data_IF_771222624808
#
_entry.id   IF_771222624808
#
_cell.length_a   1.000
_cell.length_b   1.000
_cell.length_c   1.000
_cell.angle_alpha   90.00
_cell.angle_beta   90.00
_cell.angle_gamma   90.00
#
_symmetry.space_group_name_H-M   'P 1'
#
loop_
_entity.id
_entity.type
_entity.pdbx_description
1 polymer ?
#
# COMPACT_ATOMS: atom_id res chain seq x y z
N UNK A 1 20.84 21.01 16.81
CA UNK A 1 19.72 21.35 17.49
C UNK A 1 19.02 20.41 17.36
N UNK A 2 17.98 19.60 18.11
CA UNK A 2 17.15 18.61 17.74
C UNK A 2 15.81 20.19 17.74
N UNK A 3 15.03 19.75 16.33
CA UNK A 3 14.03 20.48 15.80
C UNK A 3 12.98 20.13 16.82
N UNK A 4 12.33 20.77 16.26
CA UNK A 4 10.66 20.85 17.22
C UNK A 4 10.18 19.31 17.08
N UNK A 5 8.97 18.90 18.28
CA UNK A 5 8.61 17.80 18.35
C UNK A 5 7.34 17.97 18.66
N UNK A 6 6.87 16.90 18.24
CA UNK A 6 5.06 16.89 18.17
C UNK A 6 4.21 16.37 19.47
N UNK A 7 3.08 16.66 19.40
CA UNK A 7 2.93 16.69 20.95
C UNK A 7 1.97 15.04 20.93
N UNK A 8 2.42 14.01 21.47
CA UNK A 8 2.48 12.96 21.48
C UNK A 8 1.17 12.50 21.98
N UNK A 9 0.90 13.33 22.95
CA UNK A 9 -0.33 12.28 23.57
C UNK A 9 -2.07 13.61 22.98
N UNK A 10 -1.60 14.07 22.17
CA UNK A 10 -2.64 14.86 21.10
C UNK A 10 -2.92 14.15 20.10
N UNK A 11 -1.41 13.73 19.30
CA UNK A 11 -1.55 12.58 17.98
C UNK A 11 -2.34 11.17 18.63
N UNK A 12 -2.04 10.46 19.56
CA UNK A 12 -2.84 9.24 20.19
C UNK A 12 -4.07 9.34 20.50
N UNK A 13 -4.26 10.33 21.37
CA UNK A 13 -5.68 10.96 21.67
C UNK A 13 -6.48 10.48 20.03
N UNK A 14 -5.84 11.78 19.08
CA UNK A 14 -6.31 11.43 17.82
C UNK A 14 -6.79 10.63 17.30
N UNK A 15 -5.38 9.43 16.85
CA UNK A 15 -5.66 7.88 16.34
C UNK A 15 -6.75 7.33 17.53
N UNK A 16 -7.01 7.34 18.91
CA UNK A 16 -8.28 6.57 19.27
C UNK A 16 -8.82 7.26 18.74
N UNK A 17 -9.49 8.33 18.69
CA UNK A 17 -10.93 8.59 18.02
C UNK A 17 -11.02 8.70 17.00
N UNK A 18 -10.04 8.50 15.96
CA UNK A 18 -11.10 8.09 14.67
C UNK A 18 -11.21 6.40 14.63
N UNK A 19 -10.29 5.75 15.42
CA UNK A 19 -10.07 4.43 15.48
C UNK A 19 -11.70 3.78 16.21
N UNK A 20 -12.21 5.05 16.81
CA UNK A 20 -14.14 4.89 17.35
C UNK A 20 -14.85 4.64 15.81
N UNK A 21 -14.61 5.13 14.93
CA UNK A 21 -15.61 5.35 13.90
C UNK A 21 -15.19 4.25 12.63
N UNK A 22 -16.13 2.97 12.96
CA UNK A 22 -15.89 2.11 12.10
C UNK A 22 -15.73 0.88 12.88
N UNK A 23 -15.39 1.01 14.29
CA UNK A 23 -14.91 -0.18 14.79
C UNK A 23 -16.02 -1.01 15.32
N UNK A 24 -15.39 -1.64 14.64
CA UNK A 24 -16.44 -3.15 15.57
C UNK A 24 -15.86 -4.55 16.12
N UNK A 25 -16.49 -5.47 17.08
CA UNK A 25 -15.81 -7.12 17.56
C UNK A 25 -14.95 -7.45 16.29
N UNK A 26 -15.30 -7.41 15.31
CA UNK A 26 -14.27 -7.98 14.24
C UNK A 26 -13.40 -7.33 13.52
N UNK A 27 -13.18 -5.80 14.00
CA UNK A 27 -12.46 -4.80 13.39
C UNK A 27 -13.01 -3.38 12.97
N UNK A 28 -11.50 -3.38 12.13
CA UNK A 28 -12.50 -1.67 11.87
C UNK A 28 -13.15 -2.25 10.62
N UNK A 29 -14.34 -1.65 10.23
CA UNK A 29 -14.89 -1.34 9.04
C UNK A 29 -15.25 0.05 8.73
N UNK A 30 -14.36 0.61 8.20
CA UNK A 30 -14.14 2.23 7.76
C UNK A 30 -13.86 1.76 6.09
N UNK A 31 -14.60 1.14 5.64
CA UNK A 31 -14.47 0.82 3.91
C UNK A 31 -14.84 1.97 3.01
N UNK A 32 -14.09 2.36 2.30
CA UNK A 32 -14.81 3.25 1.56
C UNK A 32 -15.78 3.94 1.30
N UNK A 33 -16.43 4.71 1.29
CA UNK A 33 -17.64 5.22 0.86
C UNK A 33 -19.11 4.87 1.84
N UNK A 34 -18.71 3.95 2.73
CA UNK A 34 -19.61 3.23 3.80
C UNK A 34 -19.51 4.40 4.48
N UNK A 35 -20.51 4.85 5.38
CA UNK A 35 -21.16 5.67 6.63
C UNK A 35 -20.21 6.17 7.50
N UNK A 36 -19.36 5.15 7.44
CA UNK A 36 -17.95 5.23 8.68
C UNK A 36 -17.09 5.86 7.66
N UNK A 37 -16.97 5.50 6.31
CA UNK A 37 -15.71 6.63 5.93
C UNK A 37 -16.20 7.62 5.83
N UNK A 38 -17.48 8.31 5.30
CA UNK A 38 -18.29 9.69 5.46
C UNK A 38 -18.24 10.18 6.80
N UNK A 39 -18.37 9.08 7.91
CA UNK A 39 -17.83 9.90 9.04
C UNK A 39 -16.55 9.91 9.47
N UNK A 40 -15.53 9.67 9.01
CA UNK A 40 -14.50 9.58 9.24
C UNK A 40 -13.57 10.54 8.94
N UNK A 41 -13.91 11.01 7.58
CA UNK A 41 -13.47 11.89 6.63
C UNK A 41 -13.97 13.42 7.21
N UNK A 42 -15.44 13.63 7.52
CA UNK A 42 -15.74 14.78 8.11
C UNK A 42 -15.39 14.69 9.70
N UNK A 43 -14.95 13.60 10.29
CA UNK A 43 -13.84 13.97 11.57
C UNK A 43 -12.19 14.47 11.35
N UNK A 44 -11.65 14.05 10.29
CA UNK A 44 -10.91 14.72 9.71
C UNK A 44 -11.09 15.81 9.06
N UNK A 45 -11.52 16.04 8.54
CA UNK A 45 -12.10 17.87 8.12
C UNK A 45 -12.06 18.09 9.13
N UNK A 46 -12.44 18.48 10.24
CA UNK A 46 -12.39 18.69 11.17
C UNK A 46 -11.34 19.05 12.05
N UNK A 47 -10.88 18.29 12.10
CA UNK A 47 -9.28 18.49 12.85
C UNK A 47 -9.05 19.16 11.98
N UNK A 48 -8.47 19.02 10.74
CA UNK A 48 -7.72 20.13 9.98
C UNK A 48 -7.78 21.53 10.16
N UNK A 49 -9.51 22.11 9.76
CA UNK A 49 -10.35 22.88 10.42
C UNK A 49 -9.74 23.43 11.25
N UNK A 50 -9.76 23.12 12.34
CA UNK A 50 -9.42 23.32 13.75
C UNK A 50 -8.20 23.33 14.15
N UNK A 51 -6.59 23.00 13.15
CA UNK A 51 -5.87 23.29 13.06
C UNK A 51 -5.25 24.20 12.45
N UNK A 52 -6.23 24.99 11.80
CA UNK A 52 -6.01 26.31 10.78
C UNK A 52 -5.92 25.61 9.19
N UNK A 53 -6.02 24.77 8.89
CA UNK A 53 -5.94 24.93 7.61
C UNK A 53 -7.23 25.05 6.82
N UNK A 54 -6.99 25.61 5.75
CA UNK A 54 -8.18 26.10 4.45
C UNK A 54 -8.48 24.65 3.64
N UNK A 55 -9.62 23.75 4.20
CA UNK A 55 -9.98 22.25 3.77
C UNK A 55 -11.15 22.77 2.80
N UNK A 56 -10.46 21.91 1.75
CA UNK A 56 -11.56 21.76 0.66
C UNK A 56 -11.17 20.71 -0.02
N UNK A 57 -12.13 20.39 -0.89
CA UNK A 57 -12.35 18.41 -1.45
C UNK A 57 -12.34 18.69 -3.20
N UNK A 58 -11.30 18.02 -3.97
CA UNK A 58 -11.21 17.86 -4.97
C UNK A 58 -12.28 16.99 -5.74
N UNK A 59 -12.87 17.04 -6.77
CA UNK A 59 -13.39 16.03 -7.65
C UNK A 59 -13.19 14.29 -7.33
N UNK A 60 -12.04 13.98 -7.53
CA UNK A 60 -11.83 12.87 -6.94
C UNK A 60 -12.30 11.93 -5.24
N UNK A 61 -12.43 13.64 -4.75
CA UNK A 61 -13.24 13.18 -3.29
C UNK A 61 -12.29 13.44 -2.40
N UNK A 62 -10.90 13.80 -2.78
CA UNK A 62 -9.62 14.01 -1.95
C UNK A 62 -9.69 14.79 -0.72
N UNK A 63 -10.10 14.98 0.24
CA UNK A 63 -9.87 16.21 1.35
C UNK A 63 -8.10 16.78 1.56
N UNK A 64 -8.22 18.12 1.00
CA UNK A 64 -7.22 18.65 1.15
C UNK A 64 -6.67 19.99 2.04
N UNK A 65 -6.15 19.54 3.07
CA UNK A 65 -6.21 21.11 4.39
C UNK A 65 -4.76 21.74 3.83
N UNK A 66 -5.08 22.71 3.85
CA UNK A 66 -3.76 23.82 2.80
C UNK A 66 -3.11 25.11 4.24
N UNK A 67 -2.13 25.17 4.53
CA UNK A 67 -1.78 25.53 5.29
C UNK A 67 -0.51 27.08 4.75
N UNK A 68 -1.21 27.82 4.25
CA UNK A 68 0.03 29.00 3.55
C UNK A 68 1.91 28.99 4.16
N UNK A 69 2.71 28.65 3.13
CA UNK A 69 4.29 29.17 3.64
C UNK A 69 4.27 30.59 3.65
N UNK A 70 5.49 31.19 3.84
CA UNK A 70 5.92 32.66 3.68
C UNK A 70 6.07 32.98 2.12
N UNK A 71 6.13 32.27 1.37
CA UNK A 71 5.96 32.29 -0.48
C UNK A 71 4.66 31.58 -0.63
N UNK A 72 3.79 32.11 -0.86
CA UNK A 72 2.39 31.70 -1.77
C UNK A 72 2.76 31.42 -2.91
N UNK A 73 3.92 31.28 -3.89
CA UNK A 73 3.84 30.87 -5.02
C UNK A 73 4.96 29.61 -5.09
N UNK A 74 5.43 29.20 -4.19
CA UNK A 74 6.10 28.19 -3.84
C UNK A 74 5.36 26.69 -3.63
N UNK A 75 5.92 26.15 -4.85
CA UNK A 75 4.46 24.34 -5.04
C UNK A 75 5.21 24.25 -3.20
N UNK A 76 3.56 23.72 -3.31
CA UNK A 76 3.49 22.80 -1.35
C UNK A 76 4.52 21.56 -1.25
N UNK A 77 4.76 21.70 -0.04
CA UNK A 77 5.14 20.34 0.88
C UNK A 77 4.05 19.34 1.02
N UNK A 78 3.79 18.39 0.29
CA UNK A 78 2.54 17.10 0.83
C UNK A 78 2.50 16.72 1.91
N UNK A 79 1.80 16.32 2.46
CA UNK A 79 1.59 15.04 3.79
C UNK A 79 0.58 14.69 3.69
N UNK A 80 0.56 13.25 4.13
CA UNK A 80 -0.81 12.67 3.86
C UNK A 80 -0.48 11.34 3.90
N UNK A 81 -1.76 10.35 3.25
CA UNK A 81 -2.32 9.09 3.37
C UNK A 81 -3.65 8.71 3.23
N UNK A 82 -3.93 8.01 3.89
CA UNK A 82 -5.52 7.60 3.39
C UNK A 82 -6.06 7.09 5.05
N UNK A 83 -7.79 7.12 4.97
CA UNK A 83 -8.00 6.89 6.03
C UNK A 83 -9.41 5.94 5.89
N UNK A 84 -10.11 5.58 4.48
CA UNK A 84 -10.76 4.15 4.84
C UNK A 84 -9.36 2.95 4.98
N UNK A 85 -10.22 2.06 5.50
CA UNK A 85 -9.45 0.72 5.64
C UNK A 85 -9.94 -0.68 5.15
N UNK A 86 -9.24 -1.75 5.12
CA UNK A 86 -9.78 -3.01 4.53
C UNK A 86 -10.58 -3.15 5.67
N UNK A 87 -12.07 -4.28 5.35
CA UNK A 87 -12.70 -5.24 6.03
C UNK A 87 -12.08 -5.70 6.98
N UNK A 88 -12.44 -5.75 8.80
CA UNK A 88 -11.89 -6.14 9.49
C UNK A 88 -10.36 -5.67 9.98
N UNK A 89 -9.70 -4.35 9.41
CA UNK A 89 -8.91 -3.88 9.60
C UNK A 89 -8.26 -3.27 10.70
N UNK A 90 -7.43 -2.46 10.68
CA UNK A 90 -6.71 -2.06 12.41
C UNK A 90 -6.97 -0.53 11.67
N UNK A 91 -6.56 0.28 12.82
CA UNK A 91 -6.88 1.59 13.10
C UNK A 91 -5.33 2.70 12.82
N UNK A 92 -4.90 1.98 12.39
CA UNK A 92 -3.69 2.73 12.18
C UNK A 92 -3.08 2.65 10.70
N UNK A 93 -3.44 1.25 9.51
CA UNK A 93 -3.08 1.78 8.24
C UNK A 93 -3.71 2.61 7.65
N UNK A 94 -2.58 3.89 7.13
CA UNK A 94 -3.25 4.96 6.23
C UNK A 94 -3.27 6.35 7.62
N UNK A 95 -4.45 5.80 8.27
CA UNK A 95 -4.53 6.82 9.21
C UNK A 95 -3.72 7.49 9.87
N UNK A 96 -2.72 6.08 10.35
CA UNK A 96 -1.45 6.98 11.39
C UNK A 96 -0.75 8.52 10.12
N UNK A 97 -0.63 8.18 8.89
CA UNK A 97 -0.03 9.15 8.29
C UNK A 97 -0.93 10.57 8.18
N UNK A 98 -1.90 10.33 8.11
CA UNK A 98 -2.84 11.62 8.20
C UNK A 98 -2.65 12.68 9.21
N UNK A 99 -2.99 12.07 10.21
CA UNK A 99 -3.15 12.45 11.77
C UNK A 99 -1.54 12.72 12.71
N UNK A 100 -0.68 12.33 11.85
CA UNK A 100 0.31 12.78 11.60
C UNK A 100 1.15 13.78 11.16
N UNK A 101 0.40 13.83 10.20
CA UNK A 101 0.53 15.43 9.31
C UNK A 101 -0.26 16.22 10.06
N UNK A 102 -1.61 16.07 10.26
CA UNK A 102 -1.92 17.09 11.00
C UNK A 102 -1.20 17.97 12.31
N UNK A 103 -1.16 16.61 13.35
CA UNK A 103 -0.15 16.86 14.35
C UNK A 103 1.06 17.66 13.85
N UNK A 104 1.67 17.28 12.74
CA UNK A 104 3.12 18.23 12.46
C UNK A 104 2.67 19.53 12.25
N UNK A 105 1.87 20.07 11.30
CA UNK A 105 0.73 21.14 10.98
C UNK A 105 0.80 22.05 12.51
N UNK A 106 0.04 21.40 13.83
CA UNK A 106 -0.20 21.78 14.80
C UNK A 106 1.16 22.26 15.59
N UNK A 107 1.72 21.28 15.34
CA UNK A 107 3.43 21.57 16.34
C UNK A 107 3.76 22.43 15.96
N UNK A 108 3.84 23.42 14.15
CA UNK A 108 4.97 24.25 13.53
C UNK A 108 3.95 25.28 14.55
N UNK A 109 2.24 25.25 14.98
CA UNK A 109 1.54 26.37 15.39
C UNK A 109 1.92 26.90 16.49
N UNK A 110 1.84 25.47 17.39
CA UNK A 110 2.31 25.68 19.05
C UNK A 110 3.68 26.34 19.04
N UNK A 111 4.86 26.25 18.08
CA UNK A 111 6.01 26.39 18.42
C UNK A 111 5.78 27.99 17.29
N UNK A 112 5.08 28.35 17.02
CA UNK A 112 5.13 29.69 16.11
C UNK A 112 5.59 29.88 14.83
N UNK A 113 6.11 28.74 13.99
CA UNK A 113 6.81 27.81 12.88
C UNK A 113 6.71 28.73 11.60
N UNK A 114 6.90 29.26 10.86
CA UNK A 114 6.69 29.77 9.39
C UNK A 114 7.55 29.04 8.65
N UNK A 115 6.81 28.20 7.55
CA UNK A 115 7.51 27.14 6.59
C UNK A 115 7.82 28.28 5.52
N UNK A 116 8.83 28.10 4.80
CA UNK A 116 9.21 28.61 3.14
C UNK A 116 7.81 28.53 2.00
N UNK A 117 7.71 27.24 1.73
CA UNK A 117 6.76 26.48 1.36
C UNK A 117 5.15 26.87 2.05
N UNK A 118 4.28 26.64 0.86
CA UNK A 118 2.88 26.02 1.51
C UNK A 118 3.25 24.63 2.06
N UNK A 119 2.37 24.16 2.89
CA UNK A 119 1.93 22.98 3.30
C UNK A 119 0.50 22.20 2.96
N UNK A 120 0.54 21.17 2.67
CA UNK A 120 -0.69 20.63 2.38
C UNK A 120 -0.78 19.54 2.99
N UNK A 121 -1.85 18.93 3.38
CA UNK A 121 -2.33 18.03 4.40
C UNK A 121 -3.18 17.04 3.41
N UNK A 122 -2.96 15.49 2.93
CA UNK A 122 -3.78 14.92 2.14
C UNK A 122 -4.68 13.89 2.30
N UNK A 123 -5.78 13.71 2.49
CA UNK A 123 -6.53 12.84 2.80
C UNK A 123 -7.03 12.03 1.24
N UNK A 124 -6.39 10.48 1.28
CA UNK A 124 -6.40 10.02 -0.46
C UNK A 124 -8.22 9.23 -0.45
N UNK A 125 -8.84 9.14 -1.46
CA UNK A 125 -10.00 8.43 -1.17
C UNK A 125 -9.66 6.90 -2.21
N UNK A 126 -9.95 6.53 -1.42
CA UNK A 126 -10.37 4.63 -1.61
C UNK A 126 -8.66 4.08 -2.35
N UNK A 127 -8.04 4.25 -1.46
CA UNK A 127 -6.56 3.80 -1.50
C UNK A 127 -6.45 2.13 -1.34
N UNK A 128 -7.87 1.06 -0.41
CA UNK A 128 -7.65 0.22 -0.19
C UNK A 128 -8.57 -0.37 -1.43
N UNK A 129 -9.07 0.01 -1.89
CA UNK A 129 -9.42 -0.56 -2.79
C UNK A 129 -10.79 -1.59 -3.10
N UNK A 130 -10.69 -1.86 -1.67
CA UNK A 130 -11.61 -3.18 -1.01
C UNK A 130 -13.06 -3.44 -2.29
N UNK A 131 -13.55 -2.28 -2.34
CA UNK A 131 -14.94 -2.94 -2.53
C UNK A 131 -15.24 -2.46 -4.13
N UNK A 132 -14.51 -2.36 -5.09
CA UNK A 132 -14.39 -1.95 -6.59
C UNK A 132 -13.41 -3.02 -6.65
N UNK A 133 -12.33 -3.01 -6.52
CA UNK A 133 -11.27 -3.89 -6.81
C UNK A 133 -10.12 -3.25 -7.56
N UNK A 134 -9.85 -1.62 -7.48
CA UNK A 134 -9.76 -0.56 -7.67
C UNK A 134 -9.11 0.25 -6.68
N UNK A 135 -7.73 0.11 -6.56
CA UNK A 135 -6.92 0.70 -5.43
C UNK A 135 -5.84 2.06 -5.87
N UNK A 136 -5.77 2.93 -4.58
CA UNK A 136 -5.28 3.90 -4.82
C UNK A 136 -5.88 4.91 -5.69
N UNK A 137 -7.72 4.94 -5.98
CA UNK A 137 -8.67 5.72 -6.34
C UNK A 137 -7.75 7.25 -6.61
N UNK A 138 -8.14 8.00 -5.58
CA UNK A 138 -8.00 9.60 -5.11
C UNK A 138 -6.49 9.88 -5.71
N UNK A 139 -5.47 9.36 -5.28
CA UNK A 139 -4.10 9.54 -5.71
C UNK A 139 -4.14 9.26 -7.03
N UNK A 140 -4.11 8.03 -7.41
CA UNK A 140 -4.47 8.16 -9.43
C UNK A 140 -5.19 9.36 -10.06
N UNK A 141 -5.84 9.57 -9.76
CA UNK A 141 -6.85 10.60 -10.16
C UNK A 141 -6.27 12.29 -9.43
N UNK A 142 -5.46 12.17 -8.72
CA UNK A 142 -4.47 13.24 -8.53
C UNK A 142 -3.49 13.49 -9.30
N UNK A 143 -2.51 12.40 -9.56
CA UNK A 143 -1.62 12.06 -10.36
C UNK A 143 -2.03 12.16 -11.92
N UNK A 144 -3.09 11.93 -12.21
CA UNK A 144 -3.60 12.08 -13.98
C UNK A 144 -3.58 10.85 -14.01
N UNK A 145 -3.39 9.96 -13.44
CA UNK A 145 -3.59 8.26 -13.33
C UNK A 145 -4.77 7.33 -13.65
N UNK A 146 -5.94 7.83 -13.72
CA UNK A 146 -6.92 7.01 -13.84
C UNK A 146 -6.97 6.55 -15.86
N UNK A 147 -7.63 5.35 -15.25
CA UNK A 147 -8.29 4.65 -16.66
C UNK A 147 -9.51 4.14 -16.91
N UNK A 148 -10.12 3.45 -17.86
CA UNK A 148 -11.29 3.37 -18.61
C UNK A 148 -11.60 2.59 -17.47
N UNK A 149 -11.19 1.41 -16.97
CA UNK A 149 -11.46 0.52 -15.74
C UNK A 149 -12.28 1.05 -14.49
N UNK A 150 -11.32 2.13 -14.50
CA UNK A 150 -11.64 2.95 -12.50
C UNK A 150 -13.05 3.77 -12.92
N UNK A 151 -13.08 4.00 -14.32
CA UNK A 151 -14.82 4.90 -14.74
C UNK A 151 -15.74 3.51 -14.50
N UNK A 152 -15.46 2.68 -15.15
CA UNK A 152 -16.49 1.43 -15.43
C UNK A 152 -17.00 0.48 -14.14
N UNK A 153 -16.34 1.00 -12.65
CA UNK A 153 -16.16 0.05 -12.30
C UNK A 153 -17.69 0.34 -11.33
N UNK A 154 -17.61 -1.18 -10.66
CA UNK A 154 -19.05 -1.45 -9.90
C UNK A 154 -18.71 -2.38 -8.73
N UNK A 155 -19.52 -2.17 -7.94
CA UNK A 155 -19.33 -2.85 -6.48
C UNK A 155 -20.06 -4.45 -7.00
N UNK A 156 -19.46 -5.83 -5.78
CA UNK A 156 -20.01 -7.17 -6.53
C UNK A 156 -21.40 -7.28 -6.69
N UNK A 157 -22.37 -6.45 -6.52
CA UNK A 157 -24.19 -6.29 -6.74
C UNK A 157 -24.42 -5.10 -7.55
N UNK A 158 -23.02 -4.49 -8.10
CA UNK A 158 -23.43 -4.21 -10.14
C UNK A 158 -23.67 -2.39 -9.83
N UNK A 159 -23.26 -2.03 -8.34
CA UNK A 159 -23.83 -0.13 -8.45
C UNK A 159 -22.33 0.51 -8.64
N UNK A 160 -22.65 1.13 -9.78
CA UNK A 160 -21.52 1.77 -10.38
C UNK A 160 -20.82 2.76 -9.47
N UNK A 161 -19.99 2.99 -9.53
CA UNK A 161 -18.63 3.75 -8.84
C UNK A 161 -19.33 5.11 -8.48
N UNK A 162 -19.85 5.11 -9.81
CA UNK A 162 -20.51 7.09 -9.52
C UNK A 162 -21.28 7.32 -8.74
N UNK A 163 -22.63 6.33 -8.60
CA UNK A 163 -23.18 6.48 -8.17
C UNK A 163 -22.74 6.42 -6.11
N UNK A 164 -21.44 5.77 -5.77
CA UNK A 164 -20.69 6.39 -4.42
C UNK A 164 -20.13 8.00 -4.21
N UNK A 165 -20.06 8.58 -5.18
CA UNK A 165 -18.77 9.98 -5.34
C UNK A 165 -19.88 10.72 -4.44
N UNK A 166 -20.94 11.08 -4.52
CA UNK A 166 -21.73 12.23 -4.40
C UNK A 166 -21.53 11.96 -2.68
N UNK A 167 -21.45 10.54 -2.13
CA UNK A 167 -21.87 10.53 -0.63
C UNK A 167 -20.46 11.18 0.13
N UNK A 168 -19.26 11.28 -1.04
CA UNK A 168 -17.83 11.45 -0.08
C UNK A 168 -17.34 13.49 -0.70
N UNK A 169 -18.58 14.11 -1.55
CA UNK A 169 -18.98 14.59 -1.90
C UNK A 169 -17.90 15.26 -3.06
N UNK A 170 -17.48 13.92 -3.91
CA UNK A 170 -16.66 13.77 -4.99
C UNK A 170 -17.53 13.94 -5.93
N UNK A 171 -17.20 14.09 -7.61
CA UNK A 171 -18.12 13.98 -8.71
C UNK A 171 -17.37 13.48 -9.99
N UNK A 172 -17.55 12.26 -10.25
CA UNK A 172 -16.84 11.64 -11.14
C UNK A 172 -16.89 12.21 -12.65
N UNK A 173 -17.55 12.99 -12.81
CA UNK A 173 -18.00 13.30 -14.56
C UNK A 173 -16.58 14.61 -14.46
N UNK A 174 -16.67 15.10 -13.06
CA UNK A 174 -14.98 15.90 -12.97
C UNK A 174 -13.88 15.75 -12.43
N UNK A 175 -13.41 14.00 -12.43
CA UNK A 175 -12.24 13.25 -11.70
C UNK A 175 -11.16 14.11 -12.47
N UNK A 176 -11.30 14.56 -13.69
CA UNK A 176 -10.03 15.06 -14.20
C UNK A 176 -9.37 16.34 -14.21
N UNK A 177 -10.07 16.85 -13.37
CA UNK A 177 -10.14 18.75 -12.73
C UNK A 177 -9.27 17.96 -11.47
N UNK A 178 -9.62 16.52 -10.38
CA UNK A 178 -8.50 16.59 -9.76
C UNK A 178 -6.99 16.48 -9.69
N UNK A 179 -6.68 16.23 -10.84
CA UNK A 179 -5.35 16.10 -11.54
C UNK A 179 -4.35 17.65 -11.61
N UNK A 180 -3.14 17.16 -10.48
CA UNK A 180 -1.68 18.13 -10.25
C UNK A 180 -1.22 17.93 -11.83
N UNK A 181 -0.52 19.11 -11.60
CA UNK A 181 0.75 18.92 -12.63
C UNK A 181 2.04 18.94 -12.29
N UNK A 182 3.40 18.29 -12.73
CA UNK A 182 4.39 18.27 -11.98
C UNK A 182 5.09 19.68 -12.05
N UNK A 183 5.27 19.55 -10.91
CA UNK A 183 5.46 21.53 -10.14
C UNK A 183 4.87 21.85 -8.82
N UNK A 184 3.72 21.29 -9.14
CA UNK A 184 2.63 21.90 -8.06
C UNK A 184 2.73 21.44 -6.93
N UNK A 185 3.52 20.17 -7.09
CA UNK A 185 4.14 19.80 -5.30
C UNK A 185 5.29 20.00 -5.60
N UNK A 186 6.40 20.08 -4.17
CA UNK A 186 7.56 20.43 -4.22
C UNK A 186 8.03 18.77 -3.64
N UNK A 187 7.52 18.03 -2.94
CA UNK A 187 7.42 16.85 -2.35
C UNK A 187 6.07 16.17 -1.68
N UNK A 188 5.89 15.10 -2.08
CA UNK A 188 4.91 14.21 -0.68
C UNK A 188 5.85 13.42 -0.08
N UNK A 189 5.19 13.01 1.39
CA UNK A 189 5.92 12.78 2.39
C UNK A 189 4.89 11.47 3.14
N UNK A 190 4.88 10.45 2.99
CA UNK A 190 3.62 9.60 3.67
C UNK A 190 4.53 8.91 4.78
N UNK A 191 3.96 8.88 5.87
CA UNK A 191 4.16 8.25 7.00
C UNK A 191 3.43 6.87 7.53
N UNK A 192 3.81 6.12 7.15
CA UNK A 192 3.12 4.81 7.31
C UNK A 192 3.56 3.26 8.49
N UNK A 193 2.69 2.20 8.89
CA UNK A 193 3.08 1.38 9.34
C UNK A 193 3.81 0.72 8.51
N UNK A 194 4.55 -0.41 9.02
CA UNK A 194 5.25 -1.16 7.96
C UNK A 194 4.62 -2.39 6.93
N UNK A 195 3.19 -2.70 7.89
CA UNK A 195 2.55 -3.63 7.78
C UNK A 195 3.80 -5.34 7.78
N UNK A 196 4.80 -5.08 7.79
CA UNK A 196 5.52 -6.25 7.83
C UNK A 196 5.97 -6.47 9.08
N UNK A 197 7.21 -7.41 9.52
CA UNK A 197 7.59 -7.54 11.13
C UNK A 197 8.77 -7.40 11.39
N UNK A 198 9.81 -6.51 9.82
CA UNK A 198 11.20 -6.19 10.35
C UNK A 198 11.36 -5.53 11.14
N UNK A 199 11.56 -4.34 11.08
CA UNK A 199 11.20 -3.14 12.65
C UNK A 199 11.11 -3.92 13.84
N UNK A 200 9.79 -4.14 13.91
CA UNK A 200 9.65 -5.50 15.28
C UNK A 200 10.15 -6.02 15.43
N UNK A 201 10.96 -6.96 14.62
CA UNK A 201 11.50 -8.11 14.81
C UNK A 201 13.48 -7.52 15.01
N UNK A 202 13.16 -6.39 14.49
CA UNK A 202 14.69 -5.90 14.83
C UNK A 202 15.08 -4.98 15.78
N UNK A 203 14.05 -4.62 16.09
CA UNK A 203 13.79 -3.62 17.56
C UNK A 203 14.01 -2.01 17.04
N UNK A 204 13.86 -1.57 15.57
CA UNK A 204 14.35 -0.55 15.15
C UNK A 204 13.12 0.12 14.79
N UNK A 205 13.37 1.37 15.02
CA UNK A 205 11.83 2.29 15.43
C UNK A 205 11.38 3.11 13.92
N UNK A 206 12.25 3.37 13.05
CA UNK A 206 12.40 3.81 11.74
C UNK A 206 12.46 3.17 10.68
N UNK A 207 11.79 2.30 9.71
CA UNK A 207 11.91 2.88 8.20
C UNK A 207 12.43 3.63 7.30
N UNK A 208 13.58 3.92 6.43
CA UNK A 208 13.88 4.04 5.52
C UNK A 208 13.11 4.05 4.37
N UNK A 209 11.66 4.35 3.76
CA UNK A 209 11.33 3.05 2.25
C UNK A 209 12.50 3.26 1.21
N UNK A 210 13.14 2.19 0.70
CA UNK A 210 14.09 2.74 -0.46
C UNK A 210 12.65 2.71 -1.54
N UNK A 211 11.68 1.99 -1.55
CA UNK A 211 10.84 2.07 -2.85
C UNK A 211 9.54 1.35 -2.42
N UNK A 212 8.82 1.34 -3.44
CA UNK A 212 7.40 0.02 -3.23
C UNK A 212 7.37 -0.65 -4.18
N UNK A 213 7.69 -2.21 -4.06
CA UNK A 213 7.82 -3.23 -4.80
C UNK A 213 7.08 -3.06 -6.21
N UNK A 214 7.39 -3.35 -6.75
CA UNK A 214 6.33 -4.20 -8.46
C UNK A 214 6.46 -5.37 -7.97
N UNK A 215 5.23 -5.77 -8.67
CA UNK A 215 4.74 -7.03 -8.82
C UNK A 215 4.04 -7.85 -10.28
N UNK A 216 4.66 -9.26 -10.06
CA UNK A 216 4.11 -10.05 -11.41
C UNK A 216 3.70 -11.13 -11.22
N UNK A 217 2.19 -10.81 -11.62
CA UNK A 217 1.17 -12.36 -11.45
C UNK A 217 0.44 -13.08 -12.50
N UNK A 218 1.01 -14.19 -12.04
CA UNK A 218 0.62 -15.59 -13.45
C UNK A 218 -0.59 -16.79 -12.81
N UNK A 219 -1.35 -16.38 -13.92
CA UNK A 219 -2.40 -17.88 -13.51
C UNK A 219 -0.84 -18.90 -14.49
N UNK A 220 -0.80 -19.98 -13.81
CA UNK A 220 -0.25 -20.92 -13.89
C UNK A 220 -1.21 -22.46 -13.77
N UNK A 221 -1.31 -23.38 -15.17
CA UNK A 221 -2.22 -24.45 -15.49
C UNK A 221 -1.49 -25.35 -15.70
N UNK A 222 -1.46 -26.45 -15.11
CA UNK A 222 -1.07 -27.91 -14.91
C UNK A 222 -2.42 -28.99 -15.65
N UNK A 223 -1.99 -29.46 -17.01
CA UNK A 223 -2.89 -30.24 -17.22
C UNK A 223 -2.02 -31.41 -17.76
N UNK A 224 -3.08 -32.50 -17.08
CA UNK A 224 -2.81 -33.96 -17.32
C UNK A 224 -3.94 -34.70 -17.99
N UNK A 225 -4.24 -35.63 -17.00
CA UNK A 225 -5.29 -37.00 -17.62
C UNK A 225 -5.96 -37.20 -16.45
N UNK A 226 -7.59 -37.20 -16.19
CA UNK A 226 -8.30 -37.43 -15.49
C UNK A 226 -8.46 -39.07 -15.43
N UNK A 227 -8.15 -39.90 -14.68
CA UNK A 227 -8.73 -41.40 -14.73
C UNK A 227 -8.45 -41.54 -13.44
N UNK A 228 -8.84 -43.49 -13.22
CA UNK A 228 -9.25 -43.81 -11.58
C UNK A 228 -7.91 -44.53 -11.08
N UNK A 229 -7.93 -43.64 -9.70
CA UNK A 229 -6.71 -43.86 -9.01
C UNK A 229 -6.70 -45.09 -8.59
N UNK A 230 -7.37 -46.16 -8.53
CA UNK A 230 -6.85 -47.44 -8.53
C UNK A 230 -6.48 -48.59 -9.62
N UNK A 231 -6.82 -48.36 -10.57
CA UNK A 231 -6.61 -48.76 -12.02
C UNK A 231 -5.62 -48.56 -12.85
N UNK A 232 -5.11 -46.72 -12.64
CA UNK A 232 -4.47 -46.70 -13.57
C UNK A 232 -3.08 -46.35 -13.01
N UNK A 233 -2.50 -47.81 -13.70
CA UNK A 233 -0.84 -47.67 -13.16
C UNK A 233 0.05 -46.57 -13.10
N UNK A 234 1.15 -46.27 -12.23
CA UNK A 234 2.09 -44.97 -11.93
C UNK A 234 2.58 -44.72 -13.22
N UNK A 235 3.14 -45.73 -13.98
CA UNK A 235 4.03 -44.94 -15.18
C UNK A 235 3.16 -45.06 -16.62
N UNK A 236 1.84 -44.67 -16.10
CA UNK A 236 0.44 -44.05 -16.94
C UNK A 236 0.30 -43.14 -16.77
N UNK A 237 0.22 -42.45 -15.39
CA UNK A 237 -0.46 -41.37 -15.09
C UNK A 237 0.45 -40.00 -15.76
N UNK A 238 -0.79 -39.36 -15.99
CA UNK A 238 -0.35 -37.76 -16.54
C UNK A 238 -0.84 -36.92 -14.93
N UNK A 239 -0.65 -36.89 -13.92
CA UNK A 239 -1.31 -35.81 -12.93
C UNK A 239 -0.69 -34.29 -12.66
N UNK A 240 -1.99 -34.07 -13.03
CA UNK A 240 -2.03 -32.36 -12.77
C UNK A 240 -1.81 -31.69 -11.63
N UNK A 241 -1.91 -32.64 -9.89
CA UNK A 241 -1.69 -32.24 -8.97
C UNK A 241 -0.24 -32.68 -8.56
N UNK A 242 0.43 -33.66 -9.14
CA UNK A 242 1.83 -33.50 -8.86
C UNK A 242 2.55 -32.57 -9.68
N UNK A 243 2.81 -32.50 -10.95
CA UNK A 243 2.71 -31.23 -11.24
C UNK A 243 2.61 -30.03 -10.53
N UNK A 244 1.59 -29.70 -10.12
CA UNK A 244 1.28 -28.35 -9.00
C UNK A 244 2.10 -28.46 -8.16
N UNK A 245 2.01 -29.51 -7.31
CA UNK A 245 3.05 -29.93 -5.90
C UNK A 245 4.88 -29.46 -6.46
N UNK A 246 4.83 -30.09 -7.49
CA UNK A 246 6.28 -29.22 -7.66
C UNK A 246 6.45 -28.24 -8.03
N UNK A 247 5.70 -27.08 -9.03
CA UNK A 247 5.92 -26.12 -9.33
C UNK A 247 5.75 -25.08 -7.70
N UNK A 248 4.63 -25.82 -7.10
CA UNK A 248 4.29 -25.00 -5.85
C UNK A 248 6.13 -24.76 -4.88
N UNK A 249 6.87 -25.90 -4.74
CA UNK A 249 8.25 -26.14 -4.03
C UNK A 249 8.98 -25.28 -5.27
N UNK A 250 9.07 -25.50 -6.14
CA UNK A 250 10.19 -24.64 -7.43
C UNK A 250 9.43 -23.26 -7.07
N UNK A 251 8.60 -22.41 -6.73
CA UNK A 251 8.13 -20.81 -6.22
C UNK A 251 8.89 -20.56 -4.84
N UNK A 252 9.01 -21.56 -4.43
CA UNK A 252 9.22 -21.06 -2.74
C UNK A 252 11.27 -21.24 -3.21
N UNK A 253 11.64 -22.59 -4.00
CA UNK A 253 13.19 -22.29 -4.24
C UNK A 253 13.71 -21.80 -4.85
N UNK A 254 13.05 -21.00 -5.97
CA UNK A 254 13.41 -19.80 -6.75
C UNK A 254 13.19 -18.32 -5.84
N UNK A 255 13.08 -18.21 -5.12
CA UNK A 255 12.77 -17.09 -3.66
C UNK A 255 13.57 -17.55 -2.85
N UNK A 256 13.65 -18.82 -1.74
CA UNK A 256 13.92 -18.84 -0.71
C UNK A 256 15.56 -19.53 -0.70
N UNK A 257 15.91 -19.54 -1.66
CA UNK A 257 17.51 -20.33 -1.69
C UNK A 257 17.94 -19.70 -3.16
N UNK A 258 17.45 -19.93 -4.53
CA UNK A 258 17.87 -18.52 -5.40
C UNK A 258 17.91 -17.20 -5.41
N UNK A 259 17.21 -16.97 -4.29
CA UNK A 259 17.18 -15.19 -4.16
C UNK A 259 16.75 -14.86 -5.48
N UNK A 260 16.13 -15.08 -6.10
CA UNK A 260 16.03 -14.59 -7.63
C UNK A 260 14.93 -13.24 -7.74
N UNK A 261 14.60 -12.68 -6.55
CA UNK A 261 13.47 -11.74 -6.52
C UNK A 261 13.41 -11.62 -4.62
N UNK A 262 12.96 -10.61 -4.23
CA UNK A 262 12.56 -10.16 -2.74
C UNK A 262 11.57 -11.65 -2.05
N UNK A 263 10.23 -11.56 -2.96
CA UNK A 263 9.96 -12.74 -2.43
C UNK A 263 8.64 -12.72 -3.82
N UNK A 264 8.19 -14.76 -3.16
CA UNK A 264 7.19 -15.16 -4.42
C UNK A 264 6.11 -16.04 -3.60
N UNK A 265 5.17 -16.45 -4.22
CA UNK A 265 4.36 -16.82 -3.49
C UNK A 265 3.23 -17.46 -4.20
N UNK A 266 2.62 -18.67 -3.76
CA UNK A 266 1.53 -19.77 -4.03
C UNK A 266 0.13 -18.97 -3.62
N UNK A 267 -0.60 -18.46 -4.16
CA UNK A 267 -1.48 -17.89 -3.23
C UNK A 267 -2.58 -19.01 -3.30
N UNK A 268 -2.91 -19.46 -4.62
CA UNK A 268 -4.04 -20.10 -4.74
C UNK A 268 -4.26 -21.52 -5.54
N UNK A 269 -4.70 -22.37 -5.19
CA UNK A 269 -4.88 -23.72 -5.97
C UNK A 269 -6.49 -24.19 -6.30
N UNK A 270 -6.83 -24.23 -7.23
CA UNK A 270 -7.86 -25.58 -7.49
C UNK A 270 -7.63 -26.16 -8.34
N UNK A 271 -8.32 -27.49 -7.87
CA UNK A 271 -8.45 -28.77 -8.61
C UNK A 271 -9.46 -29.45 -9.51
N UNK A 272 -9.21 -29.73 -10.85
CA UNK A 272 -10.10 -30.43 -11.30
C UNK A 272 -10.26 -31.71 -11.71
N UNK A 273 -11.07 -31.81 -11.94
CA UNK A 273 -12.42 -32.11 -11.18
C UNK A 273 -12.17 -31.80 -9.80
N UNK A 274 -12.59 -31.14 -9.42
CA UNK A 274 -12.99 -31.11 -7.37
C UNK A 274 -14.06 -32.43 -7.13
N UNK A 275 -13.71 -33.40 -6.63
CA UNK A 275 -14.59 -33.95 -5.43
C UNK A 275 -13.95 -35.01 -5.18
N UNK A 276 -13.35 -36.02 -5.76
CA UNK A 276 -12.69 -37.60 -5.64
C UNK A 276 -11.98 -38.20 -5.42
N UNK A 277 -11.21 -38.63 -4.11
CA UNK A 277 -9.80 -38.90 -3.68
C UNK A 277 -9.72 -40.10 -4.97
N UNK A 278 -10.28 -40.18 -5.63
CA UNK A 278 -10.05 -41.91 -6.29
C UNK A 278 -9.89 -41.90 -7.54
N UNK A 279 -10.13 -40.52 -7.82
CA UNK A 279 -9.52 -39.84 -9.54
C UNK A 279 -8.57 -39.02 -9.15
N UNK A 280 -7.54 -39.71 -10.26
CA UNK A 280 -6.47 -38.82 -10.29
C UNK A 280 -6.77 -37.29 -11.39
N UNK A 281 -5.75 -36.34 -10.57
CA UNK A 281 -6.27 -34.71 -10.94
C UNK A 281 -5.74 -34.35 -12.50
N UNK A 282 -7.21 -33.89 -13.26
CA UNK A 282 -6.83 -33.68 -14.57
C UNK A 282 -5.87 -32.33 -15.46
N UNK A 283 -6.60 -31.25 -14.50
CA UNK A 283 -5.59 -29.88 -14.26
C UNK A 283 -5.82 -29.33 -13.65
N UNK A 284 -4.83 -28.53 -12.87
CA UNK A 284 -4.72 -27.63 -11.27
C UNK A 284 -4.55 -26.29 -11.97
N UNK A 285 -5.21 -25.16 -11.52
CA UNK A 285 -4.34 -23.75 -11.55
C UNK A 285 -4.02 -23.54 -10.13
N UNK A 286 -3.32 -22.56 -10.62
CA UNK A 286 -2.20 -21.66 -9.47
C UNK A 286 -2.14 -19.99 -9.50
N UNK A 287 -2.24 -19.56 -8.62
CA UNK A 287 -2.07 -18.03 -8.64
C UNK A 287 -1.08 -17.92 -8.25
N UNK A 288 0.25 -17.72 -8.95
CA UNK A 288 1.78 -16.98 -8.32
C UNK A 288 1.82 -15.70 -8.16
N UNK A 289 2.70 -15.04 -7.81
CA UNK A 289 2.95 -13.70 -7.59
C UNK A 289 4.56 -13.54 -7.28
N UNK A 290 5.43 -12.71 -7.75
CA UNK A 290 6.93 -12.21 -7.43
C UNK A 290 6.58 -10.96 -7.17
N UNK A 291 7.23 -10.21 -6.34
CA UNK A 291 7.67 -8.69 -5.97
C UNK A 291 9.14 -8.63 -5.60
N UNK A 292 9.66 -7.42 -6.34
CA UNK A 292 10.67 -6.63 -5.90
C UNK A 292 10.49 -5.35 -6.68
N UNK A 293 11.49 -4.53 -5.41
CA UNK A 293 12.25 -3.07 -6.36
C UNK A 293 12.61 -3.35 -7.27
N UNK A 294 13.30 -4.22 -7.86
CA UNK A 294 14.28 -4.46 -9.01
C UNK A 294 13.64 -5.26 -10.30
N UNK A 295 12.76 -4.78 -10.82
CA UNK A 295 12.61 -5.15 -12.68
C UNK A 295 13.21 -6.16 -12.48
N UNK A 296 14.66 -6.15 -13.09
CA UNK A 296 15.38 -6.81 -13.35
C UNK A 296 15.37 -8.37 -12.62
N UNK A 297 14.93 -8.57 -11.61
CA UNK A 297 15.47 -9.57 -10.23
C UNK A 297 13.52 -10.21 -10.84
N UNK A 298 12.45 -9.32 -10.51
CA UNK A 298 11.36 -9.73 -11.22
C UNK A 298 11.44 -10.41 -12.67
N UNK A 299 11.72 -10.07 -13.61
CA UNK A 299 12.05 -10.60 -15.14
C UNK A 299 12.47 -11.76 -14.95
N UNK A 300 13.82 -12.28 -13.71
CA UNK A 300 14.52 -12.99 -13.75
C UNK A 300 13.69 -14.37 -13.19
N UNK A 301 13.07 -13.88 -12.26
CA UNK A 301 11.99 -14.64 -11.44
C UNK A 301 10.93 -15.70 -12.65
N UNK A 302 10.78 -14.42 -13.30
CA UNK A 302 9.92 -14.68 -14.23
C UNK A 302 10.25 -15.55 -15.50
N UNK A 303 11.53 -15.77 -15.96
CA UNK A 303 12.05 -16.59 -16.54
C UNK A 303 12.68 -17.82 -16.29
N UNK A 304 12.83 -17.98 -14.92
CA UNK A 304 12.95 -19.17 -13.71
C UNK A 304 11.59 -20.09 -13.65
N UNK A 305 10.80 -19.58 -13.26
CA UNK A 305 9.46 -19.97 -13.49
C UNK A 305 9.17 -20.68 -14.49
N UNK A 306 9.88 -19.82 -15.93
CA UNK A 306 9.16 -20.60 -16.67
C UNK A 306 10.19 -21.80 -17.29
N UNK A 307 11.56 -21.69 -17.10
CA UNK A 307 12.46 -22.95 -17.14
C UNK A 307 11.73 -24.49 -16.58
N UNK A 308 11.21 -23.69 -14.94
CA UNK A 308 11.45 -25.34 -14.12
C UNK A 308 9.58 -25.32 -14.30
N UNK A 309 8.90 -25.04 -14.99
CA UNK A 309 7.46 -25.62 -15.01
C UNK A 309 7.94 -26.23 -16.24
N UNK A 310 8.98 -25.93 -17.71
CA UNK A 310 9.37 -26.76 -18.70
C UNK A 310 9.93 -27.95 -17.91
N UNK A 311 10.41 -27.94 -17.40
CA UNK A 311 11.25 -29.20 -16.65
C UNK A 311 10.53 -30.15 -15.83
N UNK A 312 9.80 -29.67 -14.81
CA UNK A 312 8.46 -30.35 -14.56
C UNK A 312 7.45 -30.92 -15.58
N UNK A 313 6.64 -29.91 -16.65
CA UNK A 313 6.01 -31.12 -17.48
C UNK A 313 6.38 -32.07 -18.31
N UNK A 314 7.72 -32.14 -18.39
CA UNK A 314 8.73 -33.00 -19.11
C UNK A 314 8.51 -34.55 -18.13
N UNK A 315 9.09 -33.49 -17.03
CA UNK A 315 9.02 -35.19 -15.56
C UNK A 315 8.10 -35.40 -15.12
N UNK A 316 7.12 -35.22 -15.16
CA UNK A 316 5.34 -35.78 -15.14
C UNK A 316 4.71 -35.90 -16.05
N UNK A 317 4.81 -35.76 -17.84
CA UNK A 317 4.31 -36.32 -18.78
C UNK A 317 2.82 -35.46 -18.95
N UNK A 318 2.80 -34.02 -18.64
CA UNK A 318 2.03 -33.04 -18.14
C UNK A 318 2.05 -32.01 -19.07
N UNK A 319 1.20 -31.16 -19.71
CA UNK A 319 1.24 -29.99 -20.54
C UNK A 319 1.33 -28.81 -18.95
N UNK A 320 2.24 -27.53 -19.04
CA UNK A 320 2.08 -26.60 -17.85
C UNK A 320 1.94 -25.25 -18.87
N UNK A 321 0.97 -24.32 -18.46
CA UNK A 321 0.81 -23.14 -19.25
C UNK A 321 0.59 -22.09 -17.93
N UNK A 322 1.59 -20.92 -18.55
CA UNK A 322 2.08 -19.84 -17.96
C UNK A 322 1.24 -18.53 -18.49
N UNK A 323 0.50 -17.95 -17.81
CA UNK A 323 0.17 -17.02 -18.23
C UNK A 323 0.08 -15.26 -17.03
N UNK A 324 0.61 -14.64 -17.80
CA UNK A 324 0.96 -13.30 -17.21
C UNK A 324 -0.22 -12.81 -17.06
N UNK A 325 -0.90 -12.60 -15.67
CA UNK A 325 -1.86 -11.92 -15.77
C UNK A 325 -1.96 -9.80 -15.37
N UNK A 326 -1.15 -10.20 -14.53
CA UNK A 326 -0.47 -8.50 -14.54
C UNK A 326 1.04 -8.32 -13.88
N UNK A 327 1.06 -7.24 -14.69
CA UNK A 327 2.60 -6.27 -14.05
C UNK A 327 2.30 -5.24 -13.99
N UNK A 328 2.97 -5.21 -12.40
CA UNK A 328 2.91 -3.54 -11.81
C UNK A 328 4.67 -3.12 -11.83
N UNK A 329 4.38 -1.47 -12.12
CA UNK A 329 6.17 -1.08 -12.16
C UNK A 329 6.57 -1.09 -10.96
N UNK A 330 7.74 -0.91 -10.04
CA UNK A 330 7.96 -0.14 -8.87
C UNK A 330 8.26 1.11 -8.84
N UNK A 331 7.92 1.38 -7.50
CA UNK A 331 8.43 2.99 -7.46
C UNK A 331 9.74 3.70 -6.53
N UNK A 332 10.43 3.33 -6.80
CA UNK A 332 12.06 3.45 -6.30
C UNK A 332 11.39 4.85 -5.58
N UNK A 333 12.09 5.21 -4.14
CA UNK A 333 12.15 6.28 -4.16
C UNK A 333 13.77 7.08 -3.64
N UNK A 334 14.01 7.84 -4.59
CA UNK A 334 15.06 8.79 -4.66
C UNK A 334 16.26 8.88 -3.55
N UNK A 335 17.14 9.08 -3.52
CA UNK A 335 18.78 8.94 -2.73
C UNK A 335 17.96 10.61 -1.70
N UNK A 336 17.98 11.51 -2.51
CA UNK A 336 18.17 12.53 -2.13
C UNK A 336 16.50 13.24 -0.94
N UNK A 337 15.75 12.15 -0.98
CA UNK A 337 14.55 12.30 -0.14
C UNK A 337 14.78 11.51 0.75
N UNK A 338 15.30 9.89 0.63
CA UNK A 338 15.44 9.14 1.46
C UNK A 338 16.89 9.85 2.38
N UNK A 339 17.87 10.13 2.02
CA UNK A 339 18.93 10.91 2.88
C UNK A 339 18.55 12.07 3.82
N UNK A 340 17.27 12.62 3.62
CA UNK A 340 16.78 13.92 4.79
C UNK A 340 15.61 12.82 5.57
N UNK A 341 15.15 11.48 5.04
CA UNK A 341 14.72 11.02 6.06
C UNK A 341 15.37 10.50 6.89
N UNK A 342 16.73 9.63 6.56
CA UNK A 342 17.34 8.84 7.41
C UNK A 342 18.08 10.31 8.51
N UNK A 343 18.72 11.69 7.92
CA UNK A 343 18.84 12.66 8.42
C UNK A 343 18.12 12.89 9.99
N UNK A 344 17.11 13.19 9.61
CA UNK A 344 15.86 13.41 10.88
C UNK A 344 15.59 12.48 11.83
N UNK A 345 15.59 11.21 11.54
CA UNK A 345 15.56 9.88 12.22
C UNK A 345 16.92 10.19 12.95
N UNK A 346 18.37 10.52 12.41
CA UNK A 346 19.33 10.55 12.99
C UNK A 346 19.61 11.99 14.29
N UNK A 347 18.93 12.91 13.49
CA UNK A 347 18.97 13.95 14.82
C UNK A 347 18.25 14.16 15.92
N UNK A 348 17.22 13.19 15.93
CA UNK A 348 16.31 13.44 16.63
C UNK A 348 16.84 11.58 17.74
N UNK A 349 17.78 10.97 17.17
CA UNK A 349 18.70 9.81 18.00
C UNK A 349 17.75 8.68 17.71
N UNK A 350 17.13 8.42 17.04
CA UNK A 350 16.21 7.09 16.36
C UNK A 350 17.14 6.12 15.32
N UNK A 351 17.55 5.54 15.74
CA UNK A 351 18.06 4.27 15.25
C UNK A 351 16.92 3.73 13.88
N UNK A 352 17.59 3.89 12.28
CA UNK A 352 16.85 3.33 11.14
C UNK A 352 17.71 2.65 10.13
N UNK A 353 16.49 1.84 9.17
CA UNK A 353 17.01 0.85 8.71
C UNK A 353 16.68 1.40 7.56
N UNK A 354 17.47 0.94 5.86
CA UNK A 354 16.64 0.76 5.11
C UNK A 354 15.51 0.01 4.57
N UNK A 355 14.17 -0.12 4.23
CA UNK A 355 13.52 -1.29 3.96
C UNK A 355 12.74 -0.56 2.60
N UNK A 356 12.44 -2.08 1.46
CA UNK A 356 11.29 -1.48 0.50
C UNK A 356 10.16 -1.79 0.99
N UNK A 357 9.37 -1.33 0.59
CA UNK A 357 7.44 -1.37 0.91
C UNK A 357 6.87 -2.55 0.22
N UNK A 358 6.61 -3.73 0.71
CA UNK A 358 5.96 -5.08 0.53
C UNK A 358 4.55 -4.60 -0.19
N UNK A 359 3.99 -3.43 0.25
CA UNK A 359 2.20 -3.12 -0.08
C UNK A 359 2.41 -1.93 -1.03
N UNK A 360 1.04 -1.63 -1.59
CA UNK A 360 1.06 -0.66 -2.60
C UNK A 360 0.79 0.40 -1.32
N UNK A 361 0.80 2.25 -1.81
CA UNK A 361 0.49 3.07 -0.94
C UNK A 361 0.67 4.23 -2.03
N UNK A 362 -0.51 5.31 -1.75
CA UNK A 362 -0.29 6.70 -2.22
C UNK A 362 0.76 7.06 -2.80
N UNK A 363 1.75 7.13 -1.81
CA UNK A 363 2.77 7.44 -2.77
C UNK A 363 3.47 6.78 -4.22
N UNK A 364 2.83 5.95 -4.37
CA UNK A 364 3.65 5.15 -5.97
C UNK A 364 2.47 6.17 -6.73
N UNK A 365 1.23 6.43 -6.81
CA UNK A 365 0.99 6.68 -8.08
C UNK A 365 1.13 8.48 -7.71
N UNK A 366 1.27 9.08 -6.24
CA UNK A 366 2.31 10.87 -6.60
C UNK A 366 3.35 10.99 -6.44
N UNK A 367 4.39 9.44 -6.88
CA UNK A 367 5.37 9.74 -7.71
C UNK A 367 5.35 9.99 -9.24
N UNK A 368 4.34 9.89 -9.58
CA UNK A 368 4.58 10.42 -11.36
C UNK A 368 4.32 12.07 -11.28
N UNK A 369 4.07 12.82 -10.70
CA UNK A 369 4.03 14.38 -10.66
C UNK A 369 5.24 14.69 -9.44
N UNK A 370 5.11 13.92 -8.54
CA UNK A 370 6.54 15.10 -7.53
C UNK A 370 7.35 14.04 -6.98
N UNK A 371 8.34 14.22 -6.06
CA UNK A 371 9.13 13.58 -5.87
C UNK A 371 8.81 12.80 -4.15
N UNK A 372 9.05 11.62 -3.91
CA UNK A 372 8.28 11.00 -2.74
C UNK A 372 9.24 10.68 -1.85
N UNK A 373 8.95 10.81 -0.54
CA UNK A 373 9.72 9.86 0.87
C UNK A 373 8.25 9.08 1.66
N UNK A 374 8.91 8.25 1.60
CA UNK A 374 8.03 7.57 3.04
C UNK A 374 9.11 7.07 4.13
N UNK A 375 8.55 7.16 5.29
CA UNK A 375 8.84 6.54 6.90
C UNK A 375 8.26 5.47 7.18
N UNK A 376 8.80 4.52 7.95
CA UNK A 376 7.56 3.53 8.38
C UNK A 376 7.81 3.54 9.61
N UNK A 377 7.29 2.95 10.51
CA UNK A 377 7.28 2.75 12.02
C UNK A 377 6.62 0.99 12.29
N UNK A 378 7.73 0.54 13.11
CA UNK A 378 7.10 -1.26 13.38
C UNK A 378 5.36 -1.39 13.91
N UNK A 379 5.03 -2.55 12.31
CA UNK A 379 3.92 -3.26 13.47
C UNK A 379 4.65 -4.16 13.95
N UNK A 380 3.71 -4.39 15.19
CA UNK A 380 3.75 -5.41 16.34
C UNK A 380 3.27 -6.85 15.64
N UNK A 381 4.74 -7.41 15.70
CA UNK A 381 4.23 -9.31 14.83
C UNK A 381 4.73 -8.69 13.26
N UNK A 382 4.45 -7.73 12.91
CA UNK A 382 3.93 -7.78 11.21
C UNK A 382 2.58 -7.87 11.29
N UNK A 383 1.86 -7.43 11.57
CA UNK A 383 -0.06 -7.86 11.96
C UNK A 383 -0.26 -6.75 10.81
N UNK A 384 -1.19 -6.86 10.02
CA UNK A 384 -1.62 -5.48 9.41
C UNK A 384 -3.38 -5.92 8.79
N UNK A 385 -4.09 -5.37 7.91
CA UNK A 385 -5.28 -5.46 7.26
C UNK A 385 -6.15 -6.68 8.30
N UNK A 386 -5.87 -6.20 9.63
CA UNK A 386 -6.76 -7.44 10.85
C UNK A 386 -6.43 -5.91 11.96
N UNK A 387 -7.92 -6.60 12.68
CA UNK A 387 -7.93 -6.17 14.27
C UNK A 387 -7.21 -6.27 15.14
N UNK A 388 -6.45 -7.01 14.88
CA UNK A 388 -5.00 -7.37 15.63
C UNK A 388 -4.10 -6.03 15.41
N UNK A 389 -3.82 -5.64 14.21
CA UNK A 389 -2.94 -4.61 14.20
C UNK A 389 -2.72 -3.72 15.22
N UNK A 390 -1.02 -3.74 15.67
CA UNK A 390 -0.97 -2.41 16.82
C UNK A 390 0.33 -1.94 16.12
N UNK A 391 0.28 -0.96 16.23
CA UNK A 391 1.68 -0.18 16.47
C UNK A 391 1.73 0.69 18.45
N UNK A 392 2.80 0.57 18.89
CA UNK A 392 2.80 1.45 20.00
C UNK A 392 2.43 3.03 20.02
N UNK A 393 2.31 3.91 20.90
CA UNK A 393 1.95 4.90 21.19
C UNK A 393 3.29 5.78 21.07
N UNK A 394 4.19 4.88 21.13
CA UNK A 394 6.01 5.63 21.24
C UNK A 394 6.43 5.72 19.96
N UNK A 395 5.59 4.23 18.95
CA UNK A 395 6.56 4.14 17.81
C UNK A 395 5.36 5.39 16.54
N UNK A 396 4.39 5.41 17.07
CA UNK A 396 3.69 6.58 16.19
C UNK A 396 4.18 8.04 16.41
N UNK A 397 4.89 8.33 17.89
CA UNK A 397 5.18 9.32 17.93
C UNK A 397 6.50 9.43 17.16
N UNK A 398 7.10 8.53 17.17
CA UNK A 398 8.92 8.32 16.52
C UNK A 398 8.59 8.56 15.29
N UNK A 399 7.68 7.77 14.65
CA UNK A 399 7.42 8.24 12.80
C UNK A 399 6.88 9.61 12.81
N UNK A 400 6.14 10.45 13.23
CA UNK A 400 5.37 11.79 13.50
C UNK A 400 6.40 12.46 13.57
N UNK A 401 7.26 12.16 14.54
CA UNK A 401 8.57 13.40 14.80
C UNK A 401 9.45 13.18 12.98
N UNK A 402 9.66 12.22 12.67
CA UNK A 402 10.64 12.07 11.93
C UNK A 402 10.32 12.57 10.46
N UNK A 403 8.71 12.49 10.32
CA UNK A 403 7.68 13.41 9.44
C UNK A 403 8.05 14.38 9.46
N UNK A 404 7.36 14.90 11.10
CA UNK A 404 7.76 16.78 11.11
C UNK A 404 9.41 17.02 10.40
N UNK A 405 10.09 16.78 11.00
CA UNK A 405 11.68 17.17 10.73
C UNK A 405 11.96 16.34 9.47
N UNK A 406 12.07 15.38 9.03
CA UNK A 406 12.16 16.10 7.35
C UNK A 406 11.27 16.74 6.39
N UNK A 407 9.97 16.92 6.80
CA UNK A 407 9.28 17.93 5.81
C UNK A 407 9.65 19.42 6.11
N UNK A 408 10.25 19.83 7.35
CA UNK A 408 10.99 20.96 7.67
C UNK A 408 12.62 21.32 7.01
N UNK A 409 13.33 19.95 6.72
CA UNK A 409 14.48 19.57 6.31
C UNK A 409 14.35 19.80 4.69
N UNK A 410 13.40 19.44 4.41
CA UNK A 410 12.93 19.82 2.43
C UNK A 410 12.43 21.39 2.26
N UNK A 411 11.71 22.00 3.20
CA UNK A 411 11.29 23.27 3.00
C UNK A 411 12.67 24.60 2.83
N UNK A 412 14.01 23.45 3.95
CA UNK A 412 14.98 24.37 3.53
C UNK A 412 15.89 24.16 2.44
N UNK A 413 16.05 23.33 1.64
CA UNK A 413 16.81 22.33 0.50
C UNK A 413 16.26 23.36 -0.58
#
# INVERSE_FOLDING_TARGET
>A
MAGPTVNGRRLNATIEALGKIGETPEGMQRVAFSTADVEGRRYVMDLMAGAGLQVRMDPAGNIIGRREGSDRQAPAIALGSHVDTVPSGGKYDGALGVLAAIESVRTLDDHGITTGHPLEVLVFTNEEGTTFNRWLLGSRAMAGAWDKADLDAADPVGTSLAEYFPRIGGDLDRVEEAARREGDLHAYLELHIEQGPVLHRTAVPVGVVSGITGRSVFQVVAKGTANHAGTTPMDNRRDALLAASRLITAVNTIVAEEETCRVGTVGTVAVKPTSAVNVIPGEVELGVEFRDIDMESLDHAERRLNEVARDIAGATDTEVLINRLERGLSCPIGGDVRDVVARAARNLGLESIVIPSGAGHDAQAIANITRVGMIFVPSVDGISHSREEYTTPQDCVNGANVLLNTMLDLDRA
#
